data_IF_669128473754
#
_entry.id   IF_669128473754
#
_cell.length_a   1.000
_cell.length_b   1.000
_cell.length_c   1.000
_cell.angle_alpha   90.00
_cell.angle_beta   90.00
_cell.angle_gamma   90.00
#
_symmetry.space_group_name_H-M   'P 1'
#
loop_
_entity.id
_entity.type
_entity.pdbx_description
1 polymer ?
#
# COMPACT_ATOMS: atom_id res chain seq x y z
N UNK A 1 -6.04 -4.91 -15.51
CA UNK A 1 -7.66 -4.23 -14.99
C UNK A 1 -6.57 -3.68 -13.69
N UNK A 2 -6.97 -2.07 -13.56
CA UNK A 2 -6.50 -1.07 -12.74
C UNK A 2 -7.46 -1.26 -11.47
N UNK A 3 -6.91 -1.62 -10.45
CA UNK A 3 -8.04 -1.87 -8.90
C UNK A 3 -7.91 -0.54 -8.18
N UNK A 4 -8.83 -0.09 -7.24
CA UNK A 4 -8.74 0.96 -6.28
C UNK A 4 -8.04 0.56 -5.18
N UNK A 5 -7.34 1.66 -5.28
CA UNK A 5 -6.89 1.58 -3.06
C UNK A 5 -7.22 2.80 -2.09
N UNK A 6 -8.29 2.07 -1.49
CA UNK A 6 -8.63 3.22 -0.45
C UNK A 6 -7.45 3.79 0.58
N UNK A 7 -7.71 4.85 1.25
CA UNK A 7 -6.89 5.00 2.78
C UNK A 7 -8.07 5.71 3.80
N UNK A 8 -8.21 4.53 4.81
CA UNK A 8 -8.75 5.18 5.57
C UNK A 8 -8.64 6.82 6.23
N UNK A 9 -7.70 7.58 5.46
CA UNK A 9 -7.59 8.51 5.88
C UNK A 9 -8.59 9.59 4.75
N UNK A 10 -9.09 8.79 3.88
CA UNK A 10 -10.01 9.27 3.20
C UNK A 10 -9.90 10.04 2.11
N UNK A 11 -8.65 9.30 1.41
CA UNK A 11 -7.53 9.27 0.44
C UNK A 11 -7.74 8.12 -0.75
N UNK A 12 -7.91 7.83 -1.77
CA UNK A 12 -8.26 7.15 -2.78
C UNK A 12 -7.53 6.83 -4.27
N UNK A 13 -6.70 6.22 -4.63
CA UNK A 13 -5.74 6.67 -5.96
C UNK A 13 -5.83 4.58 -6.86
N UNK A 14 -5.52 4.98 -7.97
CA UNK A 14 -5.19 4.09 -8.39
C UNK A 14 -3.50 3.50 -9.11
N UNK A 15 -3.31 2.70 -8.37
CA UNK A 15 -1.72 2.11 -8.38
C UNK A 15 -1.41 1.56 -10.28
N UNK A 16 -1.00 1.84 -10.71
CA UNK A 16 -0.17 1.24 -11.52
C UNK A 16 -0.02 -0.47 -11.63
N UNK A 17 -0.22 -1.18 -12.55
CA UNK A 17 -0.13 -2.60 -12.66
C UNK A 17 1.26 -3.03 -12.47
N UNK A 18 2.23 -2.29 -12.78
CA UNK A 18 3.61 -2.45 -12.92
C UNK A 18 4.32 -2.72 -11.56
N UNK A 19 3.78 -1.44 -10.57
CA UNK A 19 4.08 -1.23 -9.44
C UNK A 19 3.91 -1.95 -7.97
N UNK A 20 4.32 -2.10 -6.64
CA UNK A 20 4.25 -2.69 -6.07
C UNK A 20 2.99 -1.42 -5.01
N UNK A 21 2.45 -2.01 -3.96
CA UNK A 21 1.49 -1.36 -3.28
C UNK A 21 2.89 -0.40 -2.61
N UNK A 22 4.19 -1.18 -2.36
CA UNK A 22 4.63 0.19 -1.47
C UNK A 22 4.66 1.41 -2.40
N UNK A 23 5.30 0.88 -3.62
CA UNK A 23 5.98 2.16 -4.61
C UNK A 23 4.64 2.84 -5.12
N UNK A 24 2.85 2.43 -5.39
CA UNK A 24 1.82 2.82 -5.82
C UNK A 24 1.34 3.71 -4.02
N UNK A 25 1.58 3.35 -2.94
CA UNK A 25 2.15 4.43 -2.00
C UNK A 25 2.91 5.63 -1.82
N UNK A 26 4.08 5.02 -2.07
CA UNK A 26 5.24 5.96 -2.10
C UNK A 26 4.81 7.26 -3.29
N UNK A 27 4.35 6.59 -4.50
CA UNK A 27 3.84 7.60 -5.16
C UNK A 27 2.87 8.73 -4.99
N UNK A 28 2.38 8.21 -3.79
CA UNK A 28 1.40 9.17 -3.53
C UNK A 28 1.64 10.03 -2.46
N UNK A 29 3.47 10.33 -2.25
CA UNK A 29 3.77 10.68 -0.87
C UNK A 29 3.28 9.98 0.13
N UNK A 30 2.70 8.94 0.26
CA UNK A 30 2.54 8.17 1.35
C UNK A 30 3.81 7.35 2.43
N UNK A 31 4.38 8.55 3.46
CA UNK A 31 5.69 7.95 4.46
C UNK A 31 5.25 6.32 4.55
N UNK A 32 5.52 4.93 4.06
CA UNK A 32 5.35 4.19 5.36
C UNK A 32 6.84 3.56 5.42
N UNK A 33 7.24 3.26 7.09
CA UNK A 33 7.97 2.60 7.43
C UNK A 33 8.21 1.45 6.24
N UNK A 34 9.21 0.86 5.88
CA UNK A 34 10.17 0.14 5.28
C UNK A 34 11.96 0.08 5.16
N UNK A 35 12.20 -1.45 5.92
CA UNK A 35 13.28 -1.49 5.98
C UNK A 35 14.11 -2.49 4.78
N UNK A 36 13.84 -3.38 4.32
CA UNK A 36 13.72 -4.68 3.65
C UNK A 36 13.17 -4.25 2.15
N UNK A 37 12.63 -3.78 1.74
CA UNK A 37 11.40 -3.81 0.73
C UNK A 37 11.25 -5.32 -0.17
N UNK A 38 11.92 -6.62 0.19
CA UNK A 38 11.89 -7.91 -0.23
C UNK A 38 10.98 -8.94 0.57
N UNK A 39 10.34 -8.20 1.85
CA UNK A 39 9.23 -9.04 2.65
C UNK A 39 9.44 -9.62 3.59
N UNK A 40 11.22 -9.61 3.92
CA UNK A 40 11.79 -10.52 4.89
C UNK A 40 11.73 -9.46 6.64
N UNK A 41 11.58 -8.19 6.58
CA UNK A 41 12.10 -7.73 7.70
C UNK A 41 9.96 -7.50 8.20
N UNK A 42 9.36 -7.45 7.83
CA UNK A 42 7.97 -7.11 8.14
C UNK A 42 7.64 -5.57 8.77
N UNK A 43 8.59 -4.56 8.44
CA UNK A 43 8.41 -3.38 8.59
C UNK A 43 7.39 -3.02 7.78
N UNK A 44 7.42 -3.03 6.97
CA UNK A 44 6.17 -2.52 6.09
C UNK A 44 4.70 -2.87 6.37
N UNK A 45 4.26 -3.46 7.01
CA UNK A 45 3.23 -4.31 7.54
C UNK A 45 2.16 -3.20 7.80
N UNK A 46 0.93 -3.29 7.30
CA UNK A 46 -0.12 -2.13 7.14
C UNK A 46 -1.37 -3.09 6.72
N UNK A 47 -2.58 -2.41 7.81
CA UNK A 47 -3.31 -3.00 8.25
C UNK A 47 -4.59 -3.22 6.55
N UNK A 48 -5.06 -3.89 6.21
CA UNK A 48 -6.04 -4.28 4.92
C UNK A 48 -7.70 -4.66 5.96
N UNK A 49 -8.25 -3.45 5.94
CA UNK A 49 -9.39 -3.64 6.07
C UNK A 49 -10.34 -4.22 5.20
N UNK A 50 -10.13 -4.09 3.88
CA UNK A 50 -11.42 -4.69 2.85
C UNK A 50 -10.49 -5.33 1.81
N UNK A 51 -11.10 -5.73 0.81
CA UNK A 51 -10.30 -6.45 -0.48
C UNK A 51 -9.73 -7.46 -0.39
N UNK A 52 -8.30 -7.77 -1.48
CA UNK A 52 -7.41 -8.93 -1.49
C UNK A 52 -6.84 -8.42 -2.29
N UNK A 53 -5.26 -8.78 -1.50
CA UNK A 53 -3.77 -8.29 -2.47
C UNK A 53 -3.57 -9.69 -2.85
N UNK A 54 -2.40 -10.05 -3.77
CA UNK A 54 -1.43 -10.79 -4.19
C UNK A 54 -0.27 -10.58 -4.12
N UNK A 55 0.03 -11.52 -3.69
CA UNK A 55 1.97 -11.70 -3.25
C UNK A 55 2.77 -12.07 -4.44
N UNK A 56 3.54 -11.09 -5.09
CA UNK A 56 4.70 -11.38 -5.98
C UNK A 56 5.53 -12.57 -6.07
N UNK A 57 5.72 -12.35 -4.48
CA UNK A 57 6.81 -13.28 -3.74
C UNK A 57 6.24 -13.59 -2.36
N UNK A 58 6.57 -14.92 -2.31
CA UNK A 58 5.85 -15.71 -0.87
C UNK A 58 6.71 -14.56 0.29
N UNK A 59 6.07 -14.13 1.03
CA UNK A 59 6.94 -13.21 2.30
C UNK A 59 7.56 -14.56 3.44
N UNK A 60 8.84 -14.38 3.54
CA UNK A 60 8.84 -15.20 4.88
C UNK A 60 8.63 -14.81 5.89
N UNK A 61 8.75 -13.17 6.31
CA UNK A 61 7.86 -12.54 7.52
C UNK A 61 6.58 -13.24 7.41
N UNK A 62 6.06 -13.05 9.04
CA UNK A 62 4.89 -13.95 9.42
C UNK A 62 4.25 -12.68 9.22
N UNK A 63 3.21 -12.66 8.65
CA UNK A 63 2.07 -11.74 8.34
C UNK A 63 0.64 -12.00 9.15
N UNK A 64 0.23 -11.27 9.92
CA UNK A 64 -1.04 -12.08 10.68
C UNK A 64 -2.50 -11.71 9.53
N UNK A 65 -3.41 -12.07 9.82
CA UNK A 65 -4.56 -11.76 9.11
C UNK A 65 -5.03 -10.46 9.35
N UNK A 66 -5.74 -9.59 8.42
CA UNK A 66 -5.97 -8.23 8.57
C UNK A 66 -4.60 -7.46 8.27
N UNK A 67 -3.53 -7.77 8.26
CA UNK A 67 -2.42 -7.54 7.68
C UNK A 67 -1.90 -7.83 6.36
N UNK A 68 -0.89 -6.52 5.73
CA UNK A 68 -0.35 -7.04 4.67
C UNK A 68 1.28 -6.74 4.35
N UNK A 69 2.46 -6.91 3.49
CA UNK A 69 3.10 -6.42 3.01
C UNK A 69 3.23 -5.37 1.46
N UNK A 70 2.77 -4.26 1.56
CA UNK A 70 2.67 -3.51 0.26
C UNK A 70 4.31 -3.71 -0.26
N UNK A 71 5.24 -4.11 0.57
CA UNK A 71 6.72 -4.03 -0.48
C UNK A 71 6.73 -5.21 -1.26
N UNK A 72 6.04 -6.25 -1.54
CA UNK A 72 5.59 -7.12 -2.11
C UNK A 72 4.68 -8.34 -2.90
N UNK A 73 3.33 -7.32 -2.14
CA UNK A 73 2.20 -7.30 -2.73
C UNK A 73 1.73 -6.66 -3.67
N UNK A 74 0.77 -7.11 -4.52
CA UNK A 74 0.20 -5.92 -5.00
C UNK A 74 -1.55 -5.77 -5.03
N UNK A 75 -2.67 -4.60 -4.94
CA UNK A 75 -3.80 -4.92 -5.48
C UNK A 75 -4.53 -6.08 -6.42
N UNK A 76 -4.93 -6.99 -5.92
CA UNK A 76 -5.89 -7.65 -7.16
C UNK A 76 -7.75 -7.41 -7.19
N UNK A 77 -7.37 -6.71 -6.30
CA UNK A 77 -9.09 -6.27 -5.82
C UNK A 77 -9.33 -4.68 -5.64
N UNK A 78 -10.54 -4.01 -5.25
CA UNK A 78 -10.50 -2.61 -4.94
C UNK A 78 -10.30 -3.04 -3.25
N UNK A 79 -9.26 -2.35 -2.60
CA UNK A 79 -8.83 -2.39 -1.35
C UNK A 79 -8.38 -1.38 -0.20
N UNK A 80 -9.20 -1.52 0.66
CA UNK A 80 -8.83 -0.09 1.87
C UNK A 80 -7.99 -0.61 3.16
N UNK A 81 -7.13 0.04 2.79
CA UNK A 81 -6.01 -0.12 3.34
C UNK A 81 -5.89 1.03 4.27
N UNK A 82 -4.86 0.67 5.78
CA UNK A 82 -4.99 1.38 6.98
C UNK A 82 -3.53 1.36 7.44
N UNK A 83 -2.55 2.46 7.47
CA UNK A 83 -1.22 2.90 8.34
C UNK A 83 -0.78 2.61 9.24
N UNK A 84 -0.43 2.23 10.19
CA UNK A 84 0.65 2.00 11.46
C UNK A 84 1.46 2.44 11.26
N UNK A 85 1.31 3.22 11.31
CA UNK A 85 2.77 4.62 11.70
C UNK A 85 2.65 5.93 11.60
N UNK A 86 1.28 6.36 11.03
CA UNK A 86 0.65 7.66 10.68
C UNK A 86 0.92 8.03 8.91
N UNK A 87 -0.03 8.09 8.35
CA UNK A 87 0.09 8.67 7.22
C UNK A 87 0.49 10.24 7.01
N UNK A 88 1.72 10.62 7.19
CA UNK A 88 2.40 11.81 6.59
C UNK A 88 1.92 12.05 5.20
N UNK A 89 0.50 12.33 4.76
CA UNK A 89 0.41 12.70 3.48
C UNK A 89 0.90 14.20 3.72
N UNK A 90 1.91 14.47 2.86
CA UNK A 90 2.30 15.33 2.18
C UNK A 90 1.15 16.09 1.04
N UNK A 91 -0.11 16.56 1.93
CA UNK A 91 -1.19 17.12 1.33
C UNK A 91 -0.70 18.09 0.23
N UNK A 92 -0.07 17.44 -1.03
CA UNK A 92 0.16 18.64 -2.21
C UNK A 92 -1.15 18.16 -2.74
N UNK A 93 -1.47 19.75 -2.70
CA UNK A 93 -2.83 20.30 -3.42
C UNK A 93 -1.98 20.55 -5.06
N UNK A 94 -2.14 19.21 -5.62
CA UNK A 94 -2.25 19.46 -7.20
C UNK A 94 -3.44 19.87 -7.45
N UNK A 95 -3.59 21.12 -7.57
CA UNK A 95 -4.69 21.72 -8.66
C UNK A 95 -4.21 21.33 -9.88
N UNK A 96 -4.79 21.17 -10.77
CA UNK A 96 -4.19 20.97 -12.03
C UNK A 96 -3.43 19.79 -12.76
N UNK A 97 -4.23 19.44 -13.99
CA UNK A 97 -4.05 19.71 -14.72
C UNK A 97 -4.79 18.64 -16.04
N UNK A 98 -6.40 19.44 -16.64
CA UNK A 98 -5.90 20.21 -17.61
C UNK A 98 -5.69 19.45 -18.88
#
# INVERSE_FOLDING_TARGET
MAHIVKIMDGFSFIPRSEMTLLEALESQWIDTEYQCREGFCGSCQVDLIEGTVEYRSEPVAFVPDGRILPCCCHASSDVTLEIPGGCHVKKNNTSKMA
#
